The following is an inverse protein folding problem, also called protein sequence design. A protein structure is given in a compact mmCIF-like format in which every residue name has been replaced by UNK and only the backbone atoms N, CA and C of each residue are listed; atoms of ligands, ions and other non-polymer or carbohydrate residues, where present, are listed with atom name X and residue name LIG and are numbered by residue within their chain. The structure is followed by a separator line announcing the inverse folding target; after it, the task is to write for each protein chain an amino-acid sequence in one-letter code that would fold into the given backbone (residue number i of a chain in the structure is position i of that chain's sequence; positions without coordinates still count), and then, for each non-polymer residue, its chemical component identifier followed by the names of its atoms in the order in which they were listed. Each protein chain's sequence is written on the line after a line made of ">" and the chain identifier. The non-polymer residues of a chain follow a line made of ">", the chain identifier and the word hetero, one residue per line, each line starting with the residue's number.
data_IF_264447365111
#
_entry.id   IF_264447365111
#
_cell.length_a   1.000
_cell.length_b   1.000
_cell.length_c   1.000
_cell.angle_alpha   90.00
_cell.angle_beta   90.00
_cell.angle_gamma   90.00
#
_symmetry.space_group_name_H-M   'P 1'
#
loop_
_entity.id
_entity.type
_entity.pdbx_description
1 polymer ?
#
# COMPACT_ATOMS: atom_id res chain seq x y z
N UNK A 1 -8.42 -21.12 13.24
CA UNK A 1 -8.94 -21.33 12.20
C UNK A 1 -10.26 -19.82 12.06
N UNK A 2 -11.01 -20.27 13.30
CA UNK A 2 -12.03 -19.28 13.61
C UNK A 2 -11.46 -17.85 14.09
N UNK A 3 -10.62 -16.87 14.60
CA UNK A 3 -10.44 -16.21 15.05
C UNK A 3 -9.59 -15.27 13.92
N UNK A 4 -8.73 -16.22 13.09
CA UNK A 4 -8.14 -16.18 11.42
C UNK A 4 -9.59 -15.49 10.71
N UNK A 5 -10.32 -16.24 10.73
CA UNK A 5 -11.90 -16.03 9.59
C UNK A 5 -12.22 -14.74 10.31
N UNK A 6 -12.79 -14.50 11.65
CA UNK A 6 -13.23 -13.45 12.61
C UNK A 6 -12.20 -12.08 11.48
N UNK A 7 -11.16 -11.76 11.74
CA UNK A 7 -10.10 -11.06 11.88
C UNK A 7 -10.50 -10.66 10.23
N UNK A 8 -10.17 -12.12 9.30
CA UNK A 8 -10.02 -11.55 7.70
C UNK A 8 -11.69 -11.25 7.51
N UNK A 9 -12.90 -11.30 7.80
CA UNK A 9 -13.94 -10.99 7.85
C UNK A 9 -14.23 -9.28 7.86
N UNK A 10 -13.48 -8.89 9.47
CA UNK A 10 -13.39 -7.67 9.65
C UNK A 10 -13.13 -6.58 8.62
N UNK A 11 -11.55 -7.29 7.98
CA UNK A 11 -11.26 -6.42 6.91
C UNK A 11 -11.59 -6.67 5.44
N UNK A 12 -12.68 -6.04 5.27
CA UNK A 12 -13.59 -6.54 3.78
C UNK A 12 -13.36 -5.80 2.99
N UNK A 13 -12.72 -6.01 1.51
CA UNK A 13 -12.03 -4.96 0.72
C UNK A 13 -13.02 -4.33 -0.35
N UNK A 14 -13.60 -4.85 -0.01
CA UNK A 14 -15.38 -4.16 -1.01
C UNK A 14 -16.34 -3.07 -0.15
N UNK A 15 -15.98 -3.08 1.72
CA UNK A 15 -16.21 -2.24 2.29
C UNK A 15 -15.17 -0.95 2.91
N UNK A 16 -15.21 -0.27 2.83
CA UNK A 16 -14.56 0.69 3.09
C UNK A 16 -15.09 0.60 4.59
N UNK A 17 -13.57 0.94 5.69
CA UNK A 17 -14.27 1.31 6.91
C UNK A 17 -15.15 2.61 7.49
N UNK A 18 -16.30 2.22 7.81
CA UNK A 18 -17.48 3.04 7.95
C UNK A 18 -17.74 2.32 9.70
N UNK A 19 -18.82 2.97 9.95
CA UNK A 19 -18.70 3.60 11.69
C UNK A 19 -18.93 2.31 12.96
N UNK A 20 -18.29 1.30 12.78
CA UNK A 20 -18.48 0.21 13.14
C UNK A 20 -16.98 0.10 14.18
N UNK A 21 -16.09 1.57 14.59
CA UNK A 21 -15.32 1.39 15.75
C UNK A 21 -14.02 0.61 15.44
N UNK A 22 -14.12 -0.30 14.14
CA UNK A 22 -12.31 -0.92 13.98
C UNK A 22 -11.75 0.03 13.45
N UNK A 23 -10.45 0.69 14.08
CA UNK A 23 -9.54 1.19 12.96
C UNK A 23 -8.80 0.62 11.83
N UNK A 24 -9.32 1.08 10.78
CA UNK A 24 -9.04 0.29 9.27
C UNK A 24 -6.77 0.76 9.43
N UNK A 25 -6.54 -0.11 10.18
CA UNK A 25 -5.04 -0.15 10.44
C UNK A 25 -4.04 -0.84 9.69
N UNK A 26 -4.79 -1.36 9.03
CA UNK A 26 -4.01 -2.17 7.74
C UNK A 26 -3.64 -1.60 6.59
N UNK A 27 -4.81 -0.46 6.00
CA UNK A 27 -4.67 0.21 4.82
C UNK A 27 -4.77 1.98 5.00
N UNK A 28 -3.28 1.65 5.96
CA UNK A 28 -3.08 3.66 6.14
C UNK A 28 -2.51 3.86 4.93
N UNK A 29 -1.91 3.31 4.35
CA UNK A 29 -0.87 3.65 3.07
C UNK A 29 -1.29 3.85 1.70
N UNK A 30 -2.51 3.42 1.84
CA UNK A 30 -2.87 3.69 0.16
C UNK A 30 -4.11 3.84 0.25
N UNK A 31 -4.70 5.16 0.30
CA UNK A 31 -5.92 5.81 0.86
C UNK A 31 -7.13 5.91 -0.48
N UNK A 32 -6.31 5.46 -1.98
CA UNK A 32 -7.52 5.16 -2.69
C UNK A 32 -7.26 4.32 -3.54
N UNK A 33 -6.65 3.19 -4.08
CA UNK A 33 -6.50 2.09 -4.51
C UNK A 33 -7.10 0.79 -3.57
N UNK A 34 -7.78 -0.33 -4.14
CA UNK A 34 -8.02 -1.22 -3.13
C UNK A 34 -9.64 -1.21 -2.21
N UNK A 35 -9.83 0.29 -2.39
CA UNK A 35 -10.96 0.94 -1.33
C UNK A 35 -12.08 0.33 -2.11
N UNK A 36 -13.15 0.31 -1.06
CA UNK A 36 -14.78 0.83 -1.24
C UNK A 36 -15.00 2.19 -1.93
N UNK A 37 -15.63 2.33 -3.27
CA UNK A 37 -16.08 3.97 -3.24
C UNK A 37 -14.73 5.03 -3.29
N UNK A 38 -13.55 4.59 -3.74
CA UNK A 38 -12.65 5.47 -4.30
C UNK A 38 -12.13 4.46 -5.03
N UNK A 39 -11.50 5.78 -6.16
CA UNK A 39 -11.45 5.63 -7.70
C UNK A 39 -10.27 6.18 -8.07
N UNK A 40 -9.53 5.94 -9.04
CA UNK A 40 -8.29 6.77 -9.17
C UNK A 40 -8.70 8.51 -9.87
N UNK A 41 -10.03 8.46 -10.33
CA UNK A 41 -10.04 9.70 -10.42
C UNK A 41 -10.34 10.65 -8.84
N UNK A 42 -10.52 10.23 -7.63
CA UNK A 42 -10.79 10.95 -6.94
C UNK A 42 -8.88 11.20 -6.27
N UNK A 43 -7.91 9.96 -6.20
CA UNK A 43 -6.52 10.52 -6.23
C UNK A 43 -6.07 11.71 -7.03
N UNK A 44 -6.74 11.73 -8.64
CA UNK A 44 -5.86 12.81 -9.35
C UNK A 44 -6.63 14.11 -9.09
N UNK A 45 -7.91 13.82 -8.30
CA UNK A 45 -8.87 15.53 -7.95
C UNK A 45 -8.14 15.65 -6.68
N UNK A 46 -7.75 15.11 -6.25
CA UNK A 46 -6.66 15.58 -4.91
C UNK A 46 -5.87 15.55 -4.82
N UNK A 47 -4.76 15.25 -5.56
CA UNK A 47 -3.53 15.42 -6.07
C UNK A 47 -3.39 17.24 -7.02
N UNK A 48 -4.68 17.33 -7.82
CA UNK A 48 -4.71 18.74 -8.24
C UNK A 48 -5.08 19.54 -7.88
N UNK A 49 -6.43 19.06 -6.63
CA UNK A 49 -6.82 20.52 -5.64
C UNK A 49 -5.56 20.74 -4.87
N UNK A 50 -4.87 20.01 -3.94
CA UNK A 50 -3.47 20.28 -3.15
C UNK A 50 -2.83 21.11 -4.32
N UNK A 51 -2.22 20.46 -5.11
CA UNK A 51 -1.55 21.47 -6.35
C UNK A 51 -1.95 22.96 -6.50
N UNK A 52 -2.65 22.79 -7.14
CA UNK A 52 -3.64 24.28 -7.86
C UNK A 52 -3.92 25.46 -6.11
N UNK A 53 -4.27 24.54 -5.43
CA UNK A 53 -4.59 25.50 -4.07
C UNK A 53 -2.89 25.88 -3.94
N UNK A 54 -2.35 25.27 -3.75
CA UNK A 54 -0.85 26.15 -3.48
C UNK A 54 -0.36 27.37 -4.27
N UNK A 55 -0.41 26.57 -5.57
CA UNK A 55 0.13 28.10 -6.40
C UNK A 55 -0.59 28.54 -6.75
N UNK A 56 -1.96 29.00 -5.95
CA UNK A 56 -2.55 30.60 -5.95
C UNK A 56 -1.85 31.50 -4.75
N UNK A 57 -1.11 30.76 -4.22
CA UNK A 57 0.19 31.83 -2.99
C UNK A 57 1.16 32.85 -4.36
N UNK A 58 1.52 33.61 -3.76
CA UNK A 58 2.70 34.33 -4.96
C UNK A 58 4.17 33.66 -4.29
N UNK A 59 4.81 33.39 -5.26
CA UNK A 59 6.13 33.36 -4.93
C UNK A 59 6.46 31.79 -4.66
N UNK A 60 4.91 31.15 -4.87
CA UNK A 60 5.38 29.13 -5.47
C UNK A 60 5.24 28.87 -6.01
N UNK A 61 5.61 27.48 -5.77
CA UNK A 61 5.94 26.40 -6.90
C UNK A 61 5.91 25.21 -6.85
N UNK A 62 5.26 23.92 -7.15
CA UNK A 62 4.87 22.97 -7.08
C UNK A 62 6.29 21.63 -7.87
N UNK A 63 6.74 20.97 -7.08
CA UNK A 63 7.59 19.74 -7.67
C UNK A 63 6.96 18.77 -7.67
N UNK A 64 6.58 17.86 -8.64
CA UNK A 64 6.23 16.41 -8.15
C UNK A 64 6.99 15.46 -8.62
N UNK A 65 7.23 14.45 -8.06
CA UNK A 65 7.65 13.05 -8.34
C UNK A 65 6.71 11.70 -8.45
N UNK A 66 7.02 10.88 -9.62
CA UNK A 66 6.14 10.20 -9.70
C UNK A 66 7.13 9.17 -9.59
N UNK A 67 7.03 7.70 -8.37
CA UNK A 67 7.84 6.98 -8.43
C UNK A 67 7.24 5.87 -8.45
N UNK A 68 7.42 4.92 -9.69
CA UNK A 68 6.76 3.57 -10.23
C UNK A 68 7.51 2.23 -9.46
N UNK A 69 7.07 1.56 -8.63
CA UNK A 69 7.64 0.47 -7.89
C UNK A 69 7.70 -0.35 -8.81
N UNK A 70 8.93 -1.02 -9.29
CA UNK A 70 8.84 -2.58 -10.36
C UNK A 70 8.07 -3.61 -9.92
N UNK A 71 7.27 -4.08 -8.83
CA UNK A 71 6.07 -4.32 -8.34
C UNK A 71 5.63 -4.36 -7.28
N UNK A 72 4.12 -4.24 -7.25
CA UNK A 72 3.76 -4.16 -5.33
C UNK A 72 4.32 -5.89 -4.47
N UNK A 73 4.19 -6.62 -5.68
CA UNK A 73 3.41 -7.49 -4.89
C UNK A 73 4.63 -8.46 -4.83
N UNK A 74 5.64 -8.76 -5.25
CA UNK A 74 6.92 -9.37 -5.55
C UNK A 74 7.71 -9.07 -4.35
N UNK A 75 8.31 -8.06 -3.88
CA UNK A 75 8.94 -7.50 -2.92
C UNK A 75 8.22 -7.76 -1.44
N UNK A 76 7.56 -8.11 -0.90
CA UNK A 76 6.79 -8.66 0.08
C UNK A 76 8.10 -9.84 0.70
N UNK A 77 8.53 -9.49 2.25
CA UNK A 77 8.90 -9.83 2.69
C UNK A 77 8.47 -10.45 3.98
N UNK A 78 7.93 -11.96 4.39
CA UNK A 78 6.62 -12.47 5.33
C UNK A 78 7.33 -12.26 6.61
N UNK A 79 8.34 -11.94 6.84
CA UNK A 79 9.13 -11.54 8.44
C UNK A 79 8.82 -10.09 8.51
N UNK A 80 8.93 -9.70 8.02
CA UNK A 80 8.88 -7.75 8.02
C UNK A 80 7.27 -7.45 7.82
N UNK A 81 7.03 -8.06 6.91
CA UNK A 81 5.17 -7.73 6.89
C UNK A 81 4.65 -8.29 8.46
N UNK A 82 4.97 -9.79 9.22
CA UNK A 82 4.54 -10.18 10.11
C UNK A 82 4.90 -9.61 11.37
N UNK A 83 5.90 -8.61 11.71
CA UNK A 83 6.54 -7.05 12.41
C UNK A 83 5.40 -6.46 12.30
N UNK A 84 5.16 -5.64 11.54
CA UNK A 84 4.26 -4.91 11.04
C UNK A 84 2.76 -5.07 11.67
N UNK A 85 2.34 -6.28 10.96
CA UNK A 85 1.12 -6.50 11.72
C UNK A 85 0.56 -7.20 12.63
N UNK A 86 2.25 -7.14 13.79
CA UNK A 86 2.34 -7.11 15.21
C UNK A 86 2.20 -6.08 15.58
N UNK A 87 2.76 -4.82 15.15
CA UNK A 87 2.75 -3.65 15.80
C UNK A 87 1.31 -3.08 15.56
N UNK A 88 0.50 -3.43 14.40
CA UNK A 88 -0.57 -3.15 14.13
C UNK A 88 -2.11 -3.67 15.30
N UNK A 89 -1.47 -4.31 15.88
CA UNK A 89 -2.26 -5.21 17.14
C UNK A 89 -2.82 -6.24 16.48
N UNK A 90 -2.88 -7.01 15.00
CA UNK A 90 -3.38 -7.91 14.33
C UNK A 90 -2.63 -9.33 15.46
N UNK A 91 -4.03 -9.99 15.50
CA UNK A 91 -4.02 -11.19 16.71
C UNK A 91 -2.48 -11.92 16.10
N UNK A 92 -1.83 -12.53 16.64
CA UNK A 92 -0.77 -13.19 16.59
C UNK A 92 -0.86 -14.13 15.86
N UNK A 93 -2.04 -15.02 15.80
CA UNK A 93 -2.56 -16.32 15.21
C UNK A 93 -2.88 -15.87 13.76
N UNK A 94 -3.36 -14.44 13.23
CA UNK A 94 -3.61 -14.46 12.06
C UNK A 94 -2.34 -13.88 11.28
N UNK A 95 -1.21 -13.49 11.86
CA UNK A 95 -0.02 -12.85 11.66
C UNK A 95 0.67 -14.07 11.25
N UNK A 96 0.61 -15.06 11.81
CA UNK A 96 1.63 -16.51 11.83
C UNK A 96 0.51 -16.97 10.68
N UNK A 97 -0.34 -17.25 10.28
CA UNK A 97 -1.01 -17.82 9.68
C UNK A 97 -0.89 -17.14 8.24
N UNK A 98 -0.67 -15.55 7.76
CA UNK A 98 -0.30 -14.40 6.60
C UNK A 98 1.16 -15.10 6.49
N UNK A 99 2.20 -15.30 7.91
CA UNK A 99 3.37 -15.81 7.36
C UNK A 99 3.46 -17.43 7.09
N UNK A 100 3.03 -18.11 7.34
CA UNK A 100 2.53 -19.51 6.58
C UNK A 100 2.31 -19.24 5.09
N UNK A 101 0.88 -18.96 5.04
CA UNK A 101 0.09 -18.99 3.66
C UNK A 101 1.58 -18.13 2.65
N UNK A 102 2.57 -17.34 3.04
CA UNK A 102 3.34 -16.57 2.56
C UNK A 102 4.57 -17.34 2.27
N UNK A 103 5.00 -18.28 2.98
CA UNK A 103 6.61 -19.03 2.80
C UNK A 103 6.43 -20.20 2.77
N UNK A 104 7.28 -20.92 1.77
CA UNK A 104 7.24 -22.24 1.62
C UNK A 104 6.40 -22.68 0.35
N UNK A 105 6.08 -22.15 -0.54
CA UNK A 105 4.74 -21.86 -1.63
C UNK A 105 5.31 -22.65 -2.71
N UNK A 106 5.03 -23.80 -3.11
CA UNK A 106 5.59 -24.28 -4.37
C UNK A 106 4.90 -23.68 -5.48
N UNK A 107 5.72 -23.40 -6.99
CA UNK A 107 5.66 -22.56 -7.49
C UNK A 107 5.64 -23.62 -9.57
N UNK A 108 4.91 -23.67 -10.03
CA UNK A 108 5.22 -24.34 -11.48
C UNK A 108 4.87 -23.23 -12.64
N UNK A 109 5.21 -23.84 -13.82
CA UNK A 109 5.24 -22.92 -14.82
C UNK A 109 4.55 -23.62 -15.89
N UNK A 110 3.13 -23.62 -16.21
CA UNK A 110 2.98 -24.29 -17.21
C UNK A 110 2.96 -23.40 -18.23
N UNK A 111 3.64 -24.30 -20.09
CA UNK A 111 3.63 -23.39 -21.05
C UNK A 111 3.32 -24.73 -22.41
N UNK A 112 2.32 -24.64 -22.76
CA UNK A 112 1.15 -25.53 -23.46
C UNK A 112 1.10 -26.77 -22.65
N UNK A 113 1.25 -28.00 -22.79
CA UNK A 113 1.36 -29.53 -22.17
C UNK A 113 2.84 -29.48 -21.29
N UNK A 114 3.57 -28.76 -21.12
CA UNK A 114 5.35 -28.66 -20.50
C UNK A 114 4.60 -28.49 -19.14
N UNK A 115 5.37 -28.77 -18.05
CA UNK A 115 5.12 -28.55 -16.53
C UNK A 115 6.94 -28.60 -16.38
N UNK A 116 7.35 -27.62 -15.58
CA UNK A 116 8.40 -26.87 -14.91
C UNK A 116 8.80 -27.94 -13.34
N UNK A 117 10.11 -28.16 -13.05
CA UNK A 117 10.32 -28.18 -11.93
C UNK A 117 9.25 -27.29 -10.80
N UNK A 118 9.19 -28.00 -9.94
CA UNK A 118 9.03 -27.42 -8.63
C UNK A 118 9.53 -26.33 -8.12
N UNK A 119 9.29 -25.25 -7.79
CA UNK A 119 10.10 -23.71 -7.40
C UNK A 119 9.72 -23.78 -6.00
N UNK A 120 10.06 -23.59 -4.72
CA UNK A 120 9.69 -22.94 -3.15
C UNK A 120 9.67 -21.61 -3.20
N UNK A 121 9.09 -20.48 -3.37
CA UNK A 121 8.96 -19.36 -2.92
C UNK A 121 8.26 -18.93 -1.53
N UNK A 122 9.12 -18.06 -0.56
CA UNK A 122 9.30 -17.31 0.25
C UNK A 122 9.26 -15.89 0.46
N UNK A 123 8.94 -15.28 -0.64
CA UNK A 123 8.87 -14.09 -0.83
C UNK A 123 7.63 -13.37 -1.52
N UNK A 124 7.06 -12.25 -1.64
CA UNK A 124 5.81 -11.89 -2.62
C UNK A 124 4.66 -12.42 -2.36
N UNK A 125 3.42 -12.01 -2.53
CA UNK A 125 2.42 -12.81 -2.37
C UNK A 125 1.87 -13.24 -3.77
N UNK A 126 1.01 -14.03 -3.91
CA UNK A 126 0.32 -14.53 -5.13
C UNK A 126 -0.36 -13.81 -6.07
N UNK A 127 0.36 -13.67 -7.07
CA UNK A 127 -0.35 -12.73 -7.83
C UNK A 127 -2.39 -13.35 -7.90
N UNK A 128 -3.08 -12.36 -8.17
CA UNK A 128 -3.69 -12.25 -7.72
C UNK A 128 -4.61 -12.83 -7.08
N UNK A 129 -4.11 -13.42 -5.47
CA UNK A 129 -4.78 -13.49 -4.55
C UNK A 129 -5.66 -12.25 -3.70
N UNK A 130 -6.99 -12.18 -3.54
CA UNK A 130 -7.88 -11.48 -3.05
C UNK A 130 -6.70 -10.75 -1.56
N UNK A 131 -5.75 -11.09 -0.85
CA UNK A 131 -5.35 -10.77 0.23
C UNK A 131 -4.07 -10.16 -0.27
N UNK A 132 -3.42 -10.37 -1.30
CA UNK A 132 -2.13 -9.64 -1.67
C UNK A 132 -2.33 -7.85 -1.74
N UNK A 133 -3.68 -7.28 -2.12
CA UNK A 133 -3.71 -5.49 -2.25
C UNK A 133 -3.86 -5.49 -0.22
N UNK A 134 -4.24 -6.27 0.44
CA UNK A 134 -3.91 -6.18 1.94
C UNK A 134 -3.01 -5.81 2.22
N UNK A 135 -2.41 -6.82 2.05
CA UNK A 135 -0.73 -7.20 2.57
C UNK A 135 0.55 -6.40 1.70
N UNK A 136 0.09 -5.55 0.94
CA UNK A 136 1.10 -4.43 0.48
C UNK A 136 0.88 -3.24 1.32
N UNK A 137 1.85 -3.82 2.24
CA UNK A 137 2.51 -2.47 3.20
C UNK A 137 3.61 -1.26 2.23
N UNK A 138 3.10 -0.40 1.97
CA UNK A 138 4.42 0.20 1.94
C UNK A 138 4.46 1.54 2.62
N UNK A 139 4.89 1.83 3.86
CA UNK A 139 5.00 2.97 4.64
C UNK A 139 5.57 3.77 3.93
N UNK A 140 4.60 4.63 3.67
CA UNK A 140 5.16 5.96 2.52
C UNK A 140 4.28 7.30 3.20
N UNK A 141 4.67 7.43 4.25
CA UNK A 141 3.65 8.69 5.07
C UNK A 141 4.97 9.79 4.49
N UNK A 142 4.71 11.44 4.71
CA UNK A 142 5.36 12.57 4.22
C UNK A 142 5.63 12.59 5.39
N UNK A 143 6.88 12.78 5.59
CA UNK A 143 8.31 13.39 6.48
C UNK A 143 7.73 14.98 6.93
N UNK A 144 7.21 16.05 5.82
CA UNK A 144 7.19 17.33 6.12
C UNK A 144 5.82 17.40 5.59
N UNK A 145 5.18 18.51 6.35
CA UNK A 145 3.61 19.04 6.29
C UNK A 145 3.91 20.39 5.17
N UNK A 146 5.39 20.45 4.18
CA UNK A 146 5.59 20.92 3.03
C UNK A 146 5.39 19.96 1.75
N UNK A 147 5.11 18.54 2.38
CA UNK A 147 4.91 17.49 1.17
C UNK A 147 4.02 16.74 1.60
N UNK A 148 3.21 16.56 0.19
CA UNK A 148 2.61 15.01 0.18
C UNK A 148 2.68 14.19 -0.69
N UNK A 149 1.89 13.15 -0.26
CA UNK A 149 2.42 11.56 -0.66
C UNK A 149 0.67 11.54 -1.42
N UNK A 150 1.04 10.89 -1.83
CA UNK A 150 -0.74 10.29 -3.07
C UNK A 150 -0.27 8.98 -3.44
N UNK A 151 -1.11 8.43 -2.95
CA UNK A 151 -0.79 6.25 -3.51
C UNK A 151 -1.72 5.77 -4.24
N UNK A 152 -1.71 5.27 -5.06
CA UNK A 152 -2.61 4.38 -5.92
C UNK A 152 -2.10 3.11 -6.44
N UNK A 153 -1.98 2.27 -5.27
CA UNK A 153 -1.58 0.75 -5.26
C UNK A 153 -0.17 1.24 -5.48
N UNK A 154 0.21 0.87 -6.19
CA UNK A 154 2.40 1.07 -6.33
C UNK A 154 2.41 2.31 -6.98
N UNK A 155 1.57 2.69 -8.16
CA UNK A 155 1.77 4.24 -7.78
C UNK A 155 1.78 5.02 -6.92
N UNK A 156 3.19 5.86 -6.83
CA UNK A 156 3.37 7.28 -5.73
C UNK A 156 3.58 8.68 -6.18
N UNK A 157 2.69 9.57 -5.84
CA UNK A 157 3.14 10.85 -6.12
C UNK A 157 3.38 11.71 -4.82
N UNK A 158 4.69 11.75 -5.26
CA UNK A 158 5.22 13.02 -4.44
C UNK A 158 5.13 14.34 -4.62
N UNK A 159 4.21 15.35 -3.94
CA UNK A 159 3.92 17.20 -4.07
C UNK A 159 4.87 17.63 -3.20
N UNK A 160 5.94 18.44 -3.72
CA UNK A 160 6.35 19.26 -2.80
C UNK A 160 5.93 20.72 -2.93
N UNK A 161 5.09 20.61 -1.84
CA UNK A 161 4.92 22.45 -1.95
C UNK A 161 5.95 23.76 -1.26
N UNK A 162 6.58 24.45 -2.09
CA UNK A 162 7.55 25.07 -2.05
C UNK A 162 7.08 26.23 -1.89
N UNK A 163 7.52 27.02 -0.92
CA UNK A 163 7.14 28.82 -0.99
C UNK A 163 8.88 29.57 -1.14
N UNK A 164 9.24 30.44 -1.74
CA UNK A 164 10.30 31.14 -1.58
C UNK A 164 10.57 30.60 -1.83
N UNK A 165 11.64 29.55 -2.52
CA UNK A 165 12.97 28.94 -3.03
C UNK A 165 12.86 27.84 -1.91
N UNK A 166 12.49 27.43 -0.63
CA UNK A 166 12.95 26.44 0.44
C UNK A 166 12.70 24.85 -0.40
N UNK A 167 13.83 24.66 -0.65
CA UNK A 167 13.19 23.38 -1.05
C UNK A 167 13.79 21.83 0.20
N UNK A 168 14.19 22.34 0.59
CA UNK A 168 15.39 21.47 1.54
C UNK A 168 14.32 19.91 2.02
N UNK A 169 13.21 20.76 2.60
CA UNK A 169 12.40 19.47 2.65
C UNK A 169 11.86 18.40 1.18
N UNK A 170 11.03 19.09 0.88
CA UNK A 170 10.82 18.27 -0.81
C UNK A 170 12.39 17.57 -1.07
N UNK A 171 13.44 17.86 -0.92
CA UNK A 171 14.84 16.88 -0.94
C UNK A 171 15.38 15.74 0.21
N UNK A 172 14.59 15.81 0.88
CA UNK A 172 15.12 15.28 2.21
C UNK A 172 13.95 13.98 2.14
N UNK A 173 12.92 13.75 1.50
CA UNK A 173 12.04 13.45 1.33
C UNK A 173 12.57 11.87 0.39
#
# INVERSE_FOLDING_TARGET
>A
EHEVRRTLRAVNPRKAAGPDGIPGIVVRDVPFAYRGNRSTEDAIALTLHTTLSHLETRGSYVRMLFVDFSSAFNPIIPDILTSELLSLQIPPSTCHWIKDFLTNRPQHVKHGSRLSSSMLLSTGSPQGCVLSPLLYTSDCTASHTSTAIFKFADDTTVVGLTTDGDEAEYRAE
#
